data_IF_212209199999
#
_entry.id   IF_212209199999
#
_cell.length_a   1.000
_cell.length_b   1.000
_cell.length_c   1.000
_cell.angle_alpha   90.00
_cell.angle_beta   90.00
_cell.angle_gamma   90.00
#
_symmetry.space_group_name_H-M   'P 1'
#
loop_
_entity.id
_entity.type
_entity.pdbx_description
1 polymer ?
#
# COMPACT_ATOMS: atom_id res chain seq x y z
N UNK A 1 10.19 34.32 -6.26
CA UNK A 1 9.09 34.01 -6.61
C UNK A 1 8.98 33.60 -6.58
N UNK A 2 8.68 33.84 -6.35
CA UNK A 2 8.52 32.94 -6.23
C UNK A 2 8.06 32.63 -5.63
N UNK A 3 8.64 32.19 -6.73
CA UNK A 3 8.64 32.01 -5.86
C UNK A 3 7.95 31.79 -5.65
N UNK A 4 8.69 31.67 -6.34
CA UNK A 4 7.91 31.65 -5.05
C UNK A 4 6.60 32.04 -4.64
N UNK A 5 5.90 32.30 -5.71
CA UNK A 5 4.53 32.48 -5.55
C UNK A 5 4.13 30.86 -5.18
N UNK A 6 4.77 30.05 -6.12
CA UNK A 6 4.53 28.51 -5.96
C UNK A 6 4.95 28.03 -4.53
N UNK A 7 5.81 28.50 -3.46
CA UNK A 7 5.91 28.55 -2.19
C UNK A 7 5.11 28.99 -1.78
N UNK A 8 4.43 30.32 -1.92
CA UNK A 8 3.49 31.01 -0.77
C UNK A 8 2.33 30.52 -0.87
N UNK A 9 1.80 29.48 -2.28
CA UNK A 9 0.24 29.15 -2.13
C UNK A 9 0.41 27.45 -1.81
N UNK A 10 2.06 26.62 -1.68
CA UNK A 10 1.70 25.83 -1.64
C UNK A 10 1.52 24.83 0.10
N UNK A 11 1.05 24.06 0.29
CA UNK A 11 0.81 23.52 1.03
C UNK A 11 1.57 23.21 1.74
N UNK A 12 2.15 22.84 3.24
CA UNK A 12 3.21 21.78 3.86
C UNK A 12 2.75 21.08 4.27
N UNK A 13 2.13 20.19 3.68
CA UNK A 13 1.37 18.97 3.85
C UNK A 13 2.15 17.73 3.19
N UNK A 14 2.28 16.79 4.04
CA UNK A 14 2.64 15.61 3.11
C UNK A 14 1.98 14.04 3.92
N UNK A 15 2.26 12.93 2.92
CA UNK A 15 1.24 12.06 3.75
C UNK A 15 2.68 11.35 4.70
N UNK A 16 2.06 11.86 5.46
CA UNK A 16 3.34 11.21 7.31
C UNK A 16 3.13 9.59 6.90
N UNK A 17 2.02 9.02 7.31
CA UNK A 17 2.00 7.46 7.38
C UNK A 17 1.07 6.89 7.17
N UNK A 18 0.59 5.74 6.76
CA UNK A 18 -0.58 5.20 6.77
C UNK A 18 -0.86 3.94 7.68
N UNK A 19 -1.61 4.65 8.79
CA UNK A 19 -1.83 3.33 10.17
C UNK A 19 -2.34 2.80 9.78
N UNK A 20 -2.02 1.55 10.59
CA UNK A 20 -3.02 0.27 10.48
C UNK A 20 -2.80 -0.26 11.94
N UNK A 21 -4.17 -0.93 12.56
CA UNK A 21 -4.24 -1.52 13.77
C UNK A 21 -4.54 -2.86 13.23
N UNK A 22 -3.35 -3.95 14.16
CA UNK A 22 -3.43 -5.34 14.20
C UNK A 22 -3.45 -6.03 15.30
N UNK A 23 -3.84 -7.29 14.66
CA UNK A 23 -3.58 -8.64 15.95
C UNK A 23 -2.07 -8.19 16.69
N UNK A 24 -0.99 -8.46 15.53
CA UNK A 24 -0.12 -8.68 15.52
C UNK A 24 1.22 -7.74 14.72
N UNK A 25 1.16 -6.53 15.20
CA UNK A 25 1.70 -5.60 14.79
C UNK A 25 3.52 -5.88 14.13
N UNK A 26 3.88 -6.58 14.44
CA UNK A 26 5.30 -6.95 14.28
C UNK A 26 5.02 -7.54 13.00
N UNK A 27 4.36 -8.67 13.05
CA UNK A 27 3.89 -9.91 12.26
C UNK A 27 3.48 -9.13 10.08
N UNK A 28 2.67 -8.23 10.85
CA UNK A 28 2.03 -7.35 9.93
C UNK A 28 3.26 -6.67 9.45
N UNK A 29 4.07 -5.58 9.96
CA UNK A 29 5.11 -4.40 9.84
C UNK A 29 6.18 -5.65 8.98
N UNK A 30 6.52 -7.16 9.16
CA UNK A 30 7.19 -7.30 8.23
C UNK A 30 7.22 -8.32 6.67
N UNK A 31 5.44 -8.18 6.34
CA UNK A 31 4.61 -8.49 5.18
C UNK A 31 5.10 -7.19 4.46
N UNK A 32 4.52 -6.34 5.06
CA UNK A 32 4.72 -4.74 4.37
C UNK A 32 6.01 -4.28 4.06
N UNK A 33 6.77 -4.86 5.54
CA UNK A 33 8.94 -4.08 4.72
C UNK A 33 8.95 -4.90 3.68
N UNK A 34 8.89 -6.44 3.57
CA UNK A 34 8.89 -7.37 1.97
C UNK A 34 8.52 -7.34 0.95
N UNK A 35 7.03 -6.32 1.01
CA UNK A 35 6.66 -5.58 -0.45
C UNK A 35 7.22 -4.44 -0.53
N UNK A 36 7.11 -3.71 0.50
CA UNK A 36 7.77 -2.14 0.11
C UNK A 36 9.13 -2.21 -0.32
N UNK A 37 10.31 -2.99 0.77
CA UNK A 37 11.45 -3.18 0.86
C UNK A 37 11.95 -1.84 1.93
N UNK A 38 11.50 -1.88 2.78
CA UNK A 38 11.88 -0.91 3.33
C UNK A 38 12.39 -1.36 4.94
N UNK A 39 12.72 -1.19 5.75
CA UNK A 39 13.19 -1.56 7.02
C UNK A 39 12.59 -1.61 8.37
N UNK A 40 12.26 -2.19 8.84
CA UNK A 40 11.41 -1.74 9.89
C UNK A 40 12.12 -1.08 11.29
N UNK A 41 11.39 -0.15 12.25
CA UNK A 41 12.08 0.45 13.56
C UNK A 41 10.72 0.13 14.26
N UNK A 42 11.15 -0.82 14.95
CA UNK A 42 10.67 -1.43 16.33
C UNK A 42 10.61 -0.31 17.34
N UNK A 43 9.11 0.17 17.99
CA UNK A 43 8.83 0.70 19.26
C UNK A 43 7.82 -0.03 20.00
N UNK A 44 8.37 -0.38 20.77
CA UNK A 44 7.71 -1.31 21.58
C UNK A 44 6.92 -2.46 20.97
N UNK A 45 5.29 -2.23 21.26
CA UNK A 45 4.46 -2.92 20.62
C UNK A 45 3.93 -2.60 19.16
N UNK A 46 4.34 -1.18 18.91
CA UNK A 46 4.12 -0.84 17.13
C UNK A 46 5.36 -0.65 16.42
N UNK A 47 5.29 -0.87 15.30
CA UNK A 47 6.33 -0.56 14.54
C UNK A 47 6.27 0.47 13.50
N UNK A 48 7.26 1.60 12.86
CA UNK A 48 7.56 2.15 12.03
C UNK A 48 8.14 1.88 10.56
N UNK A 49 7.35 1.75 9.80
CA UNK A 49 8.17 1.45 8.42
C UNK A 49 7.88 2.86 7.61
N UNK A 50 9.53 3.10 7.41
CA UNK A 50 9.82 4.71 6.53
C UNK A 50 9.39 4.40 5.33
N UNK A 51 9.08 5.23 4.64
CA UNK A 51 9.13 5.35 3.38
C UNK A 51 10.66 4.92 2.72
N UNK A 52 9.92 4.12 1.44
CA UNK A 52 11.39 3.98 0.36
C UNK A 52 10.83 4.92 -0.63
N UNK A 53 12.29 5.34 -1.66
CA UNK A 53 12.04 6.26 -2.60
C UNK A 53 10.93 5.90 -3.16
N UNK A 54 10.29 7.42 -3.56
CA UNK A 54 8.45 7.08 -4.39
C UNK A 54 7.38 6.57 -3.24
N UNK A 55 7.73 5.97 -2.47
CA UNK A 55 6.88 5.17 -1.54
C UNK A 55 6.23 5.94 -0.63
N UNK A 56 5.56 5.50 0.62
CA UNK A 56 5.24 6.09 1.62
C UNK A 56 5.46 4.96 3.08
N UNK A 57 5.25 6.06 4.30
CA UNK A 57 5.76 5.43 5.24
C UNK A 57 4.06 4.49 5.80
N UNK A 58 4.22 3.41 6.99
CA UNK A 58 3.34 2.77 7.32
C UNK A 58 3.82 3.04 9.14
N UNK A 59 2.82 2.27 9.69
CA UNK A 59 2.53 2.59 10.70
C UNK A 59 1.59 1.70 11.65
N UNK A 60 2.66 0.55 12.41
CA UNK A 60 1.68 -0.57 12.74
C UNK A 60 1.23 -0.56 14.06
N UNK A 61 0.40 -0.20 14.42
CA UNK A 61 0.39 -0.69 15.84
C UNK A 61 -1.22 -1.51 16.68
N UNK A 62 -0.97 -1.99 17.91
CA UNK A 62 -1.76 -2.48 18.42
C UNK A 62 -3.44 -2.67 18.53
N UNK A 63 -4.14 -3.17 17.79
CA UNK A 63 -5.64 -3.06 17.63
C UNK A 63 -6.74 -3.21 19.13
N UNK A 64 -7.08 -1.83 19.02
CA UNK A 64 -7.86 -1.37 20.32
C UNK A 64 -9.08 -2.29 20.69
N UNK A 65 -9.88 -2.03 19.16
CA UNK A 65 -11.39 -3.09 18.40
C UNK A 65 -11.43 -3.90 18.21
N UNK A 66 -12.43 -4.76 18.21
CA UNK A 66 -12.90 -5.47 17.07
C UNK A 66 -12.66 -5.00 15.64
N UNK A 67 -11.94 -6.11 14.38
CA UNK A 67 -11.57 -5.19 13.30
C UNK A 67 -13.10 -5.21 12.72
N UNK A 68 -13.29 -4.11 11.83
CA UNK A 68 -14.71 -3.52 11.48
C UNK A 68 -14.98 -4.91 10.07
N UNK A 69 -16.43 -5.14 10.34
CA UNK A 69 -16.70 -6.03 8.90
C UNK A 69 -15.87 -5.75 8.06
N UNK A 70 -16.84 -4.14 7.63
CA UNK A 70 -16.47 -3.61 6.08
C UNK A 70 -15.37 -2.81 6.32
N UNK A 71 -14.58 -3.16 5.24
CA UNK A 71 -13.36 -2.44 5.03
C UNK A 71 -14.02 -0.99 3.99
N UNK A 72 -13.59 -0.07 4.91
CA UNK A 72 -14.16 1.46 3.66
C UNK A 72 -12.93 1.92 2.85
N UNK A 73 -12.29 1.60 3.02
CA UNK A 73 -10.83 2.12 2.77
C UNK A 73 -9.88 1.34 2.19
N UNK A 74 -8.97 1.49 1.01
CA UNK A 74 -7.91 0.32 0.93
C UNK A 74 -6.85 1.17 0.39
N UNK A 75 -5.90 0.86 0.04
CA UNK A 75 -4.17 0.89 -0.57
C UNK A 75 -4.77 0.52 -2.14
N UNK A 76 -4.33 1.40 -3.19
CA UNK A 76 -3.62 1.11 -4.25
C UNK A 76 -2.85 1.49 -4.88
N UNK A 77 -1.69 0.13 -4.84
CA UNK A 77 -0.50 0.27 -5.07
C UNK A 77 -0.21 -0.03 -6.62
N UNK A 78 0.50 0.86 -7.25
CA UNK A 78 0.93 0.92 -9.03
C UNK A 78 2.07 0.65 -9.35
N UNK A 79 2.30 -0.16 -9.84
CA UNK A 79 3.27 -1.32 -10.45
C UNK A 79 3.63 -0.95 -12.19
N UNK A 80 4.62 -0.81 -12.61
CA UNK A 80 4.60 -0.79 -14.16
C UNK A 80 4.17 -1.85 -15.24
N UNK A 81 3.58 -1.44 -16.05
CA UNK A 81 2.54 -1.95 -17.01
C UNK A 81 3.08 -3.45 -17.41
N UNK A 82 2.19 -4.30 -17.36
CA UNK A 82 3.05 -5.97 -17.47
C UNK A 82 3.83 -6.16 -16.31
N UNK A 83 3.55 -5.58 -15.29
CA UNK A 83 3.95 -6.23 -14.25
C UNK A 83 3.27 -6.54 -12.97
N UNK A 84 2.09 -6.49 -13.01
CA UNK A 84 1.23 -6.76 -12.19
C UNK A 84 1.09 -8.17 -12.13
N UNK A 85 1.14 -9.17 -12.78
CA UNK A 85 0.68 -10.41 -12.14
C UNK A 85 1.85 -10.74 -11.52
N UNK A 86 3.43 -10.66 -12.15
CA UNK A 86 4.30 -10.97 -11.41
C UNK A 86 4.38 -10.42 -10.01
N UNK A 87 4.05 -9.01 -9.93
CA UNK A 87 3.86 -8.80 -8.12
C UNK A 87 3.30 -9.54 -7.56
N UNK A 88 1.74 -9.21 -8.23
CA UNK A 88 1.46 -10.37 -7.34
C UNK A 88 1.68 -12.28 -6.98
N UNK A 89 2.15 -12.69 -7.82
CA UNK A 89 2.68 -13.76 -7.54
C UNK A 89 3.89 -13.29 -6.22
N UNK A 90 4.64 -12.53 -6.31
CA UNK A 90 5.32 -12.14 -5.03
C UNK A 90 5.16 -12.25 -4.03
N UNK A 91 4.10 -11.33 -4.22
CA UNK A 91 3.39 -11.08 -2.59
C UNK A 91 2.15 -12.05 -2.18
N UNK A 92 2.14 -12.67 -3.14
CA UNK A 92 1.25 -13.94 -2.78
C UNK A 92 2.28 -15.10 -1.76
N UNK A 93 3.58 -14.94 -2.47
CA UNK A 93 4.54 -15.84 -1.72
C UNK A 93 5.45 -15.17 -0.37
N UNK A 94 4.82 -13.79 -0.14
CA UNK A 94 4.83 -13.12 1.08
C UNK A 94 4.10 -13.42 2.02
N UNK A 95 2.70 -13.79 1.74
CA UNK A 95 1.68 -14.30 2.58
C UNK A 95 0.50 -13.50 2.63
N UNK A 96 0.71 -12.63 1.54
CA UNK A 96 -0.84 -11.93 0.84
C UNK A 96 -1.79 -13.30 0.47
N UNK A 97 -3.28 -12.84 0.40
CA UNK A 97 -4.10 -13.78 -0.46
C UNK A 97 -4.50 -13.42 -1.55
N UNK A 98 -4.89 -14.18 -2.84
CA UNK A 98 -5.61 -13.61 -3.93
C UNK A 98 -7.19 -12.87 -3.56
N UNK A 99 -7.76 -12.32 -3.68
CA UNK A 99 -9.16 -12.35 -3.92
C UNK A 99 -9.73 -12.33 -5.28
N UNK A 100 -9.38 -11.29 -6.10
CA UNK A 100 -10.13 -11.39 -7.76
C UNK A 100 -9.59 -10.23 -8.33
N UNK A 101 -9.39 -10.67 -9.67
CA UNK A 101 -8.89 -9.58 -10.91
C UNK A 101 -10.08 -8.80 -11.19
N UNK A 102 -9.60 -7.30 -11.91
CA UNK A 102 -10.92 -6.86 -12.40
C UNK A 102 -9.98 -6.12 -13.93
N UNK A 103 -9.49 -7.01 -14.71
CA UNK A 103 -8.80 -6.87 -16.02
C UNK A 103 -9.42 -6.14 -17.16
N UNK A 104 -10.51 -5.92 -17.34
CA UNK A 104 -10.83 -5.46 -18.94
C UNK A 104 -12.19 -4.74 -18.53
N UNK A 105 -12.83 -4.00 -17.43
CA UNK A 105 -13.84 -4.08 -16.79
C UNK A 105 -13.77 -2.00 -17.39
N UNK A 106 -12.51 -1.85 -17.23
CA UNK A 106 -11.57 -0.38 -16.64
C UNK A 106 -10.74 -0.17 -18.34
N UNK A 107 -10.61 0.75 -19.24
CA UNK A 107 -9.82 1.15 -20.29
C UNK A 107 -8.74 1.48 -19.57
N UNK A 108 -8.58 1.78 -18.78
CA UNK A 108 -7.37 2.40 -18.05
C UNK A 108 -6.50 2.16 -17.19
N UNK A 109 -7.54 1.10 -16.92
CA UNK A 109 -6.61 0.26 -15.69
C UNK A 109 -6.93 -0.96 -15.73
N UNK A 110 -6.01 -1.88 -14.95
CA UNK A 110 -6.50 -3.33 -14.62
C UNK A 110 -5.89 -3.62 -12.75
N UNK A 111 -6.24 -4.24 -11.84
CA UNK A 111 -5.78 -4.37 -10.97
C UNK A 111 -6.22 -5.88 -10.62
N UNK A 112 -5.49 -6.57 -9.37
CA UNK A 112 -5.51 -7.58 -8.57
C UNK A 112 -6.01 -7.15 -7.38
N UNK A 113 -7.33 -7.38 -6.58
CA UNK A 113 -7.61 -7.24 -5.00
C UNK A 113 -6.74 -8.77 -4.01
N UNK A 114 -5.84 -8.24 -3.54
CA UNK A 114 -5.03 -8.99 -2.16
C UNK A 114 -5.40 -8.67 -1.29
N UNK A 115 -5.52 -9.54 -0.22
CA UNK A 115 -5.64 -9.35 1.53
C UNK A 115 -4.10 -9.73 2.35
N UNK A 116 -3.60 -8.97 2.87
CA UNK A 116 -2.20 -8.67 3.82
C UNK A 116 -2.75 -9.87 4.60
N UNK A 117 -1.64 -10.26 5.30
CA UNK A 117 -1.62 -11.46 6.58
C UNK A 117 -3.15 -10.95 7.68
N UNK A 118 -3.52 -9.72 7.74
CA UNK A 118 -4.23 -9.95 8.53
C UNK A 118 -5.88 -9.66 8.05
N UNK A 119 -6.08 -10.00 6.69
CA UNK A 119 -6.70 -9.71 5.94
C UNK A 119 -7.37 -8.34 5.63
N UNK A 120 -6.20 -7.16 5.24
CA UNK A 120 -6.61 -5.85 4.81
C UNK A 120 -6.76 -5.81 3.79
N UNK A 121 -7.69 -5.69 2.93
CA UNK A 121 -7.73 -5.80 1.38
C UNK A 121 -6.76 -4.48 1.07
N UNK A 122 -6.07 -5.15 -0.59
CA UNK A 122 -5.50 -3.78 -1.21
C UNK A 122 -5.19 -4.00 -2.53
N UNK A 123 -4.87 -3.34 -3.30
CA UNK A 123 -5.07 -3.73 -4.80
C UNK A 123 -3.35 -3.28 -5.34
N UNK A 124 -3.05 -4.18 -6.50
CA UNK A 124 -1.61 -4.04 -7.43
C UNK A 124 -2.15 -3.52 -8.38
N UNK A 125 -1.88 -2.50 -8.95
CA UNK A 125 -3.02 -1.72 -10.41
C UNK A 125 -1.78 -1.18 -11.17
N UNK A 126 -2.04 -1.16 -12.39
CA UNK A 126 -1.03 -1.47 -13.43
C UNK A 126 -1.97 -0.36 -14.88
N UNK A 127 -1.00 0.64 -15.46
CA UNK A 127 -2.06 1.64 -16.37
C UNK A 127 -1.56 1.14 -17.88
N UNK A 128 -2.20 0.75 -18.42
CA UNK A 128 -1.86 0.42 -20.17
C UNK A 128 -0.92 2.28 -20.18
N UNK A 129 0.16 2.17 -21.35
CA UNK A 129 0.64 3.57 -21.93
C UNK A 129 -0.59 4.03 -22.46
N UNK A 130 -0.41 5.69 -22.13
CA UNK A 130 -1.37 7.00 -23.08
C UNK A 130 -1.40 5.94 -24.61
N UNK A 131 -0.54 5.21 -25.61
CA UNK A 131 -0.99 5.19 -26.76
C UNK A 131 -1.79 3.11 -26.68
N UNK A 132 -1.76 2.81 -25.61
CA UNK A 132 -2.74 1.81 -25.74
C UNK A 132 -3.59 1.92 -25.12
N UNK A 133 -4.23 2.84 -24.72
CA UNK A 133 -5.48 3.26 -23.98
C UNK A 133 -6.98 3.66 -24.80
#
# INVERSE_FOLDING_TARGET
MPDSVAGMTAHQITLGAFNLEAQNPALLAGFWAAVTGATPSPGGESVYLPASPGGFAMFFQPRTAPRPEHQASHLDLTVPWGSRQAEVDRQVGLGATFQWNVLEEHPHVQWTTLADPEGNLFCVAEHPPADQQ
#
